data_IF_284581821555
#
_entry.id   IF_284581821555
#
_cell.length_a   1.000
_cell.length_b   1.000
_cell.length_c   1.000
_cell.angle_alpha   90.00
_cell.angle_beta   90.00
_cell.angle_gamma   90.00
#
_symmetry.space_group_name_H-M   'P 1'
#
loop_
_entity.id
_entity.type
_entity.pdbx_description
1 polymer ?
#
# COMPACT_ATOMS: atom_id res chain seq x y z
N UNK A 1 19.68 3.63 0.92
CA UNK A 1 19.55 4.33 1.87
C UNK A 1 19.18 6.02 1.52
N UNK A 2 17.53 6.13 2.13
CA UNK A 2 17.13 7.84 1.58
C UNK A 2 17.76 8.13 0.91
N UNK A 3 17.18 9.20 0.65
CA UNK A 3 17.49 10.62 0.23
C UNK A 3 17.61 11.86 1.25
N UNK A 4 16.41 11.74 2.37
CA UNK A 4 16.27 12.77 3.21
C UNK A 4 16.66 12.51 4.35
N UNK A 5 17.03 13.08 5.81
CA UNK A 5 17.24 12.51 6.96
C UNK A 5 15.55 11.75 7.18
N UNK A 6 15.82 11.12 8.34
CA UNK A 6 14.56 10.18 9.07
C UNK A 6 14.68 10.98 10.88
N UNK A 7 13.58 11.12 11.02
CA UNK A 7 13.47 11.71 12.36
C UNK A 7 13.04 10.83 13.39
N UNK A 8 14.34 10.82 14.77
CA UNK A 8 14.37 9.83 15.49
C UNK A 8 13.06 10.12 16.63
N UNK A 9 13.33 8.63 17.94
CA UNK A 9 12.38 9.08 18.93
C UNK A 9 12.47 10.72 19.58
N UNK A 10 14.27 10.79 19.88
CA UNK A 10 14.32 12.29 20.33
C UNK A 10 14.45 13.21 19.87
N UNK A 11 13.77 13.66 18.80
CA UNK A 11 13.40 14.42 17.53
C UNK A 11 12.11 14.58 17.65
N UNK A 12 11.49 13.19 17.76
CA UNK A 12 9.47 13.36 17.44
C UNK A 12 9.05 14.21 18.38
N UNK A 13 7.65 14.97 17.80
CA UNK A 13 6.88 15.36 18.50
C UNK A 13 6.36 14.54 19.21
N UNK A 14 5.50 14.81 20.58
CA UNK A 14 4.51 13.99 21.32
C UNK A 14 4.04 12.89 20.24
N UNK A 15 3.21 13.65 19.49
CA UNK A 15 2.16 13.14 18.58
C UNK A 15 2.84 12.18 17.72
N UNK A 16 4.10 12.72 16.94
CA UNK A 16 4.64 11.54 16.37
C UNK A 16 5.21 10.27 17.38
N UNK A 17 5.55 10.67 18.29
CA UNK A 17 6.01 9.55 19.79
C UNK A 17 5.01 8.40 19.75
N UNK A 18 4.10 8.35 19.91
CA UNK A 18 2.51 8.18 20.30
C UNK A 18 2.45 7.09 18.44
N UNK A 19 2.70 8.06 17.47
CA UNK A 19 2.52 7.05 16.70
C UNK A 19 3.80 6.10 16.01
N UNK A 20 4.70 6.56 17.08
CA UNK A 20 5.81 5.46 16.65
C UNK A 20 5.64 4.24 17.51
N UNK A 21 4.69 4.31 18.84
CA UNK A 21 4.91 3.28 19.72
C UNK A 21 3.84 2.44 19.09
N UNK A 22 2.83 3.15 18.29
CA UNK A 22 1.82 2.10 17.56
C UNK A 22 2.90 0.78 16.49
N UNK A 23 3.51 1.58 15.98
CA UNK A 23 4.26 0.66 14.94
C UNK A 23 5.88 -0.10 14.91
N UNK A 24 6.41 0.93 16.22
CA UNK A 24 8.00 -0.17 16.62
C UNK A 24 7.87 -0.20 17.97
N UNK A 25 6.65 0.04 18.64
CA UNK A 25 6.99 -0.07 20.59
C UNK A 25 7.68 1.05 20.82
N UNK A 26 8.51 0.84 22.12
CA UNK A 26 9.29 1.59 22.92
C UNK A 26 10.54 1.88 22.29
N UNK A 27 11.13 1.37 21.39
CA UNK A 27 12.60 1.22 20.60
C UNK A 27 12.41 3.03 19.44
N UNK A 28 13.15 3.17 19.52
CA UNK A 28 13.69 4.24 18.64
C UNK A 28 13.99 3.63 16.83
N UNK A 29 12.91 4.35 16.12
CA UNK A 29 12.61 3.41 14.74
C UNK A 29 14.15 3.51 13.82
N UNK A 30 14.80 4.19 14.34
CA UNK A 30 16.04 5.36 13.63
C UNK A 30 17.08 4.24 13.52
N UNK A 31 17.63 3.95 14.68
CA UNK A 31 18.65 3.22 15.40
C UNK A 31 18.02 1.82 15.48
N UNK A 32 17.00 1.62 15.56
CA UNK A 32 16.57 -0.09 15.12
C UNK A 32 15.12 0.26 14.64
N UNK A 33 15.51 -0.46 13.41
CA UNK A 33 14.31 0.02 11.98
C UNK A 33 13.59 -1.32 12.60
N UNK A 34 12.63 -1.75 11.48
CA UNK A 34 11.53 -2.82 11.38
C UNK A 34 10.10 -2.49 12.07
N UNK A 35 8.92 -2.67 11.27
CA UNK A 35 7.90 -2.86 11.95
C UNK A 35 7.27 -4.27 12.01
N UNK A 36 6.21 -4.72 12.61
CA UNK A 36 5.58 -5.23 12.68
C UNK A 36 5.18 -6.35 10.87
N UNK A 37 5.36 -5.39 10.20
CA UNK A 37 4.78 -5.53 8.67
C UNK A 37 6.24 -6.27 8.10
N UNK A 38 7.40 -6.63 8.70
CA UNK A 38 8.87 -6.83 8.17
C UNK A 38 9.77 -5.66 7.31
N UNK A 39 8.62 -4.28 7.26
CA UNK A 39 9.34 -3.54 6.72
C UNK A 39 10.82 -2.56 7.28
N UNK A 40 11.68 -1.95 6.65
CA UNK A 40 12.39 -1.22 7.46
C UNK A 40 11.48 0.09 8.40
N UNK A 41 10.52 0.84 7.74
CA UNK A 41 9.79 1.55 8.46
C UNK A 41 10.51 3.27 7.89
N UNK A 42 11.21 3.20 7.09
CA UNK A 42 11.83 4.63 6.86
C UNK A 42 10.59 5.29 6.14
N UNK A 43 9.42 4.83 5.76
CA UNK A 43 8.51 5.74 5.38
C UNK A 43 7.81 6.44 6.62
N UNK A 44 7.82 5.95 7.47
CA UNK A 44 7.32 6.68 8.53
C UNK A 44 7.81 7.63 9.20
N UNK A 45 9.89 6.90 9.47
CA UNK A 45 10.05 8.60 9.99
C UNK A 45 11.12 9.38 8.79
N UNK A 46 10.98 9.37 7.87
CA UNK A 46 10.86 10.32 6.63
C UNK A 46 9.78 11.05 6.72
N UNK A 47 8.52 10.73 6.26
CA UNK A 47 7.41 11.72 6.36
C UNK A 47 7.07 12.52 8.11
N UNK A 48 7.79 12.02 8.92
CA UNK A 48 7.70 12.73 10.43
C UNK A 48 8.58 13.94 10.55
N UNK A 49 9.04 14.04 9.42
CA UNK A 49 9.87 15.13 9.21
C UNK A 49 8.81 17.15 8.51
N UNK A 50 7.37 16.46 8.58
CA UNK A 50 6.25 17.19 7.99
C UNK A 50 5.35 16.48 8.83
N UNK A 51 4.78 16.79 10.07
CA UNK A 51 4.10 16.34 10.82
C UNK A 51 2.71 15.93 10.46
N UNK A 52 1.95 16.95 9.79
CA UNK A 52 0.73 17.31 9.38
C UNK A 52 0.87 15.98 8.40
N UNK A 53 1.58 16.60 7.04
CA UNK A 53 1.59 15.15 6.15
C UNK A 53 1.55 14.03 6.48
N UNK A 54 2.48 13.45 7.64
CA UNK A 54 2.60 12.40 7.98
C UNK A 54 1.06 11.63 8.28
N UNK A 55 0.47 12.31 9.57
CA UNK A 55 -1.13 12.29 9.94
C UNK A 55 -2.10 12.36 8.43
N UNK A 56 -1.90 13.24 7.33
CA UNK A 56 -2.94 12.93 6.38
C UNK A 56 -2.88 12.00 5.24
N UNK A 57 -1.66 11.54 5.43
CA UNK A 57 -1.27 10.17 4.57
C UNK A 57 -1.52 8.94 5.62
N UNK A 58 -1.43 8.63 6.69
CA UNK A 58 -1.80 7.89 7.55
C UNK A 58 -3.44 7.75 7.25
N UNK A 59 -3.87 8.77 8.08
CA UNK A 59 -5.29 8.62 8.05
C UNK A 59 -5.93 8.19 6.36
N UNK A 60 -5.23 9.10 5.60
CA UNK A 60 -5.99 8.34 4.15
C UNK A 60 -5.68 6.79 3.95
N UNK A 61 -4.80 6.21 4.07
CA UNK A 61 -3.69 5.06 3.93
C UNK A 61 -5.20 3.98 4.87
N UNK A 62 -5.28 4.21 5.99
CA UNK A 62 -5.85 3.31 7.25
C UNK A 62 -7.73 3.27 6.66
N UNK A 63 -7.91 4.67 6.12
CA UNK A 63 -9.51 5.00 5.82
C UNK A 63 -9.89 3.62 5.01
N UNK A 64 -8.64 3.47 3.95
CA UNK A 64 -8.73 2.52 2.43
C UNK A 64 -8.68 1.21 3.43
N UNK A 65 -8.02 0.75 4.64
CA UNK A 65 -7.92 -0.30 4.70
C UNK A 65 -8.76 -1.43 5.81
N UNK A 66 -9.57 -0.42 6.12
CA UNK A 66 -10.73 -0.57 7.09
C UNK A 66 -11.87 -1.63 6.84
N UNK A 67 -12.49 -2.81 7.37
CA UNK A 67 -13.40 -3.15 7.29
C UNK A 67 -14.86 -2.69 6.92
N UNK A 68 -15.38 -3.09 5.89
CA UNK A 68 -16.91 -2.31 5.30
C UNK A 68 -16.74 -1.48 4.21
N UNK A 69 -15.48 -1.07 3.54
CA UNK A 69 -15.30 -0.44 2.01
C UNK A 69 -16.10 -0.99 1.39
N UNK A 70 -16.69 0.03 0.61
CA UNK A 70 -17.03 -0.11 -1.02
C UNK A 70 -16.92 -1.30 -1.87
N UNK A 71 -15.03 -1.07 -2.15
CA UNK A 71 -14.61 -1.67 -3.11
C UNK A 71 -14.00 -2.64 -2.38
N UNK A 72 -14.23 -4.22 -2.84
CA UNK A 72 -14.27 -5.55 -2.45
C UNK A 72 -12.75 -5.69 -2.50
N UNK A 73 -11.73 -6.26 -0.95
CA UNK A 73 -10.39 -5.95 -0.46
C UNK A 73 -9.42 -6.63 -1.66
N UNK A 74 -10.00 -7.63 -2.35
CA UNK A 74 -9.28 -8.45 -3.14
C UNK A 74 -9.42 -7.44 -4.42
N UNK A 75 -9.86 -6.88 -4.75
CA UNK A 75 -10.03 -6.01 -6.21
C UNK A 75 -9.28 -4.81 -5.99
N UNK A 76 -9.42 -3.86 -4.92
CA UNK A 76 -8.55 -3.25 -3.83
C UNK A 76 -7.19 -3.54 -4.03
N UNK A 77 -6.13 -5.04 -3.38
CA UNK A 77 -5.29 -5.10 -3.19
C UNK A 77 -4.98 -5.51 -5.30
N UNK A 78 -6.21 -5.98 -5.77
CA UNK A 78 -5.52 -6.03 -7.24
C UNK A 78 -4.77 -4.67 -7.47
N UNK A 79 -5.35 -3.80 -7.84
CA UNK A 79 -5.16 -2.33 -8.02
C UNK A 79 -3.90 -1.87 -7.48
N UNK A 80 -3.56 -1.84 -6.48
CA UNK A 80 -2.79 -1.47 -5.92
C UNK A 80 -1.69 -2.28 -6.16
N UNK A 81 -1.33 -3.49 -6.13
CA UNK A 81 -0.14 -4.30 -6.57
C UNK A 81 0.30 -3.45 -8.23
N UNK A 82 -0.91 -3.48 -9.31
CA UNK A 82 -0.69 -3.16 -10.48
C UNK A 82 -0.35 -2.10 -10.30
N UNK A 83 -1.11 -0.44 -9.85
CA UNK A 83 -0.49 0.34 -9.22
C UNK A 83 1.38 0.75 -8.97
N UNK A 84 1.69 -0.63 -8.26
CA UNK A 84 3.01 -0.65 -7.82
C UNK A 84 3.92 -1.13 -9.81
N UNK A 85 3.47 -1.76 -10.09
CA UNK A 85 3.67 -2.64 -10.89
C UNK A 85 4.12 -1.41 -12.28
N UNK A 86 2.75 -0.79 -12.74
CA UNK A 86 3.20 0.03 -13.82
C UNK A 86 3.43 1.19 -13.67
N UNK A 87 3.51 1.98 -11.78
CA UNK A 87 4.29 3.26 -11.52
C UNK A 87 5.94 2.92 -10.93
N UNK A 88 6.35 1.27 -10.95
CA UNK A 88 7.76 1.00 -10.87
C UNK A 88 8.08 0.82 -9.46
N UNK A 89 6.97 0.88 -8.33
CA UNK A 89 7.25 1.59 -7.34
C UNK A 89 7.58 -0.40 -6.10
N UNK A 90 8.68 -0.24 -6.16
CA UNK A 90 8.93 -1.52 -5.74
C UNK A 90 8.51 -1.43 -4.08
N UNK A 91 8.63 -0.19 -3.35
CA UNK A 91 8.15 -0.09 -2.35
C UNK A 91 6.24 -0.64 -1.93
N UNK A 92 5.57 -0.19 -2.64
CA UNK A 92 4.38 -0.59 -3.01
C UNK A 92 3.88 -1.96 -3.08
N UNK A 93 4.35 -2.22 -4.06
CA UNK A 93 4.52 -3.90 -4.69
C UNK A 93 4.71 -4.85 -3.29
N UNK A 94 6.22 -5.10 -2.46
CA UNK A 94 6.37 -5.51 -1.95
C UNK A 94 5.47 -5.70 0.03
N UNK A 95 4.77 -4.43 -0.16
CA UNK A 95 4.05 -3.91 0.73
C UNK A 95 2.66 -5.21 1.07
N UNK A 96 2.05 -4.61 -0.44
CA UNK A 96 0.58 -4.85 -0.68
C UNK A 96 0.41 -6.72 -1.16
N UNK A 97 1.51 -7.29 -1.96
CA UNK A 97 1.93 -8.51 -1.88
C UNK A 97 1.23 -9.31 -0.62
N UNK A 98 1.85 -8.98 0.43
CA UNK A 98 1.53 -9.36 2.18
C UNK A 98 0.16 -8.81 2.06
N UNK A 99 -0.64 -7.93 1.83
CA UNK A 99 -1.93 -7.47 2.28
C UNK A 99 -2.78 -8.40 1.21
N UNK A 100 -2.22 -8.30 -0.07
CA UNK A 100 -2.87 -9.52 -0.85
C UNK A 100 -3.07 -10.57 -0.66
N UNK A 101 -2.02 -11.10 -0.01
CA UNK A 101 -2.51 -12.55 0.56
C UNK A 101 -3.06 -13.06 2.14
N UNK A 102 -2.67 -11.82 2.54
CA UNK A 102 -3.96 -11.84 3.65
C UNK A 102 -5.33 -11.68 3.35
N UNK A 103 -5.87 -11.49 2.39
CA UNK A 103 -6.96 -10.42 1.97
C UNK A 103 -7.43 -12.05 1.00
N UNK A 104 -6.66 -13.33 0.75
CA UNK A 104 -6.85 -14.36 0.56
C UNK A 104 -7.14 -14.07 -1.57
N UNK A 105 -6.06 -13.08 -1.92
CA UNK A 105 -5.79 -13.41 -3.57
C UNK A 105 -4.60 -14.67 -3.42
N UNK A 106 -5.62 -15.38 -4.36
CA UNK A 106 -4.24 -16.79 -4.68
C UNK A 106 -3.14 -16.43 -4.94
N UNK A 107 -2.22 -17.87 -4.86
CA UNK A 107 -0.71 -17.29 -5.65
C UNK A 107 -0.56 -17.39 -6.88
N UNK A 108 -1.34 -18.14 -7.49
CA UNK A 108 -1.31 -18.09 -8.77
C UNK A 108 -1.95 -16.89 -9.46
N UNK A 109 -3.05 -16.04 -9.09
CA UNK A 109 -2.74 -15.01 -9.33
C UNK A 109 -1.64 -13.59 -8.93
N UNK A 110 -0.98 -13.66 -8.01
CA UNK A 110 -0.15 -12.73 -7.53
C UNK A 110 1.32 -13.45 -8.60
N UNK A 111 1.27 -14.09 -8.64
CA UNK A 111 2.30 -14.96 -10.29
C UNK A 111 2.15 -14.54 -11.33
N UNK A 112 1.02 -14.36 -11.60
CA UNK A 112 0.24 -13.87 -12.81
C UNK A 112 0.11 -12.43 -13.07
N UNK A 113 0.46 -11.79 -11.93
CA UNK A 113 -0.42 -10.29 -11.97
C UNK A 113 0.22 -9.09 -12.79
N UNK A 114 1.65 -9.67 -13.34
CA UNK A 114 2.63 -9.08 -14.38
C UNK A 114 2.10 -8.94 -15.71
N UNK A 115 1.66 -10.11 -15.98
CA UNK A 115 1.50 -10.49 -17.54
C UNK A 115 -0.29 -11.24 -17.20
N UNK A 116 -0.95 -9.99 -16.51
CA UNK A 116 -2.32 -10.71 -16.10
C UNK A 116 -3.47 -10.55 -17.69
N UNK A 117 -3.00 -9.60 -18.40
CA UNK A 117 -3.61 -9.75 -20.34
C UNK A 117 -3.70 -10.96 -20.66
N UNK A 118 -2.95 -11.62 -20.64
CA UNK A 118 -2.58 -13.35 -21.13
C UNK A 118 -2.91 -13.89 -20.08
N UNK A 119 -3.49 -14.05 -18.87
CA UNK A 119 -3.60 -15.06 -18.28
C UNK A 119 -5.20 -15.68 -18.34
N UNK A 120 -5.24 -16.89 -18.41
CA UNK A 120 -6.86 -17.15 -18.04
C UNK A 120 -6.79 -17.22 -16.36
N UNK A 121 -6.25 -16.82 -15.76
CA UNK A 121 -6.57 -16.64 -13.96
C UNK A 121 -7.63 -15.58 -13.35
N UNK A 122 -7.80 -14.71 -13.96
CA UNK A 122 -8.44 -13.66 -13.79
C UNK A 122 -9.87 -13.60 -14.39
N UNK A 123 -10.86 -12.96 -13.25
CA UNK A 123 -12.60 -12.73 -13.81
C UNK A 123 -12.22 -11.69 -14.30
N UNK A 124 -13.46 -11.73 -15.05
CA UNK A 124 -13.65 -10.26 -15.61
C UNK A 124 -13.40 -8.92 -15.29
N UNK A 125 -14.71 -8.63 -13.81
CA UNK A 125 -14.37 -8.16 -13.36
C UNK A 125 -12.90 -7.62 -12.44
N UNK A 126 -12.06 -8.40 -12.32
CA UNK A 126 -10.50 -8.25 -12.05
C UNK A 126 -9.85 -7.69 -13.24
N UNK A 127 -10.34 -8.23 -14.25
CA UNK A 127 -9.33 -7.61 -15.61
C UNK A 127 -9.80 -6.28 -15.83
N UNK A 128 -11.13 -6.05 -15.65
CA UNK A 128 -11.71 -4.76 -15.78
C UNK A 128 -10.95 -3.53 -14.91
N UNK A 129 -10.73 -4.13 -13.42
CA UNK A 129 -9.72 -3.36 -12.86
C UNK A 129 -8.55 -2.94 -13.06
N UNK A 130 -7.58 -4.05 -13.56
CA UNK A 130 -6.27 -3.84 -13.83
C UNK A 130 -6.39 -3.57 -15.30
N UNK A 131 -7.74 -3.20 -16.61
CA UNK A 131 -7.13 -2.49 -17.10
C UNK A 131 -6.79 -0.97 -17.06
N UNK A 132 -8.41 -0.26 -16.49
CA UNK A 132 -8.42 0.28 -15.89
C UNK A 132 -6.96 1.27 -14.73
N UNK A 133 -6.28 0.11 -14.21
CA UNK A 133 -5.40 0.67 -13.21
C UNK A 133 -4.31 0.80 -14.33
N UNK A 134 -4.28 0.24 -15.28
CA UNK A 134 -2.87 0.39 -16.47
C UNK A 134 -3.32 1.74 -16.94
N UNK A 135 -4.27 2.14 -17.65
CA UNK A 135 -4.63 3.14 -17.96
C UNK A 135 -4.43 4.21 -17.32
N UNK A 136 -5.08 4.92 -15.97
CA UNK A 136 -5.14 5.33 -15.11
C UNK A 136 -3.68 5.91 -14.94
N UNK A 137 -3.33 4.74 -14.14
CA UNK A 137 -1.55 5.42 -13.88
C UNK A 137 -0.32 5.34 -15.20
N UNK A 138 -0.54 4.45 -16.23
CA UNK A 138 0.39 4.96 -17.40
C UNK A 138 -0.14 6.19 -18.07
N UNK A 139 -1.91 6.52 -17.99
CA UNK A 139 -1.68 7.91 -19.50
C UNK A 139 -2.54 8.50 -18.53
N UNK A 140 -3.14 8.60 -17.33
CA UNK A 140 -4.05 9.74 -16.33
C UNK A 140 -5.30 9.56 -17.21
N UNK A 141 -5.84 9.11 -17.56
CA UNK A 141 -7.27 8.44 -18.32
C UNK A 141 -7.53 6.75 -17.65
N UNK A 142 -9.22 7.23 -18.03
CA UNK A 142 -9.66 5.48 -18.52
C UNK A 142 -10.56 5.73 -20.32
N UNK A 143 -10.47 4.79 -20.95
CA UNK A 143 -10.85 4.58 -21.89
C UNK A 143 -12.51 4.52 -21.47
N UNK A 144 -13.17 5.02 -22.29
CA UNK A 144 -14.54 4.56 -22.31
C UNK A 144 -15.41 3.10 -22.11
N UNK A 145 -14.43 2.71 -23.59
CA UNK A 145 -14.37 0.78 -23.22
C UNK A 145 -14.49 0.17 -21.98
N UNK A 146 -13.31 0.69 -21.54
CA UNK A 146 -12.36 0.46 -19.99
C UNK A 146 -13.48 0.74 -18.78
N UNK A 147 -14.06 1.73 -18.95
CA UNK A 147 -14.93 2.26 -17.72
C UNK A 147 -16.15 1.94 -18.29
N UNK A 148 -16.70 1.35 -19.47
CA UNK A 148 -18.08 0.64 -19.33
C UNK A 148 -18.22 -0.73 -19.03
N UNK A 149 -16.67 -1.07 -19.53
CA UNK A 149 -16.30 -2.55 -18.38
C UNK A 149 -16.63 -2.66 -17.04
N UNK A 150 -15.91 -1.76 -16.22
CA UNK A 150 -15.95 -1.39 -14.95
C UNK A 150 -18.24 -1.36 -14.98
N UNK A 151 -18.71 -0.30 -15.64
CA UNK A 151 -20.27 -0.47 -14.94
C UNK A 151 -20.60 -1.99 -14.84
N UNK A 152 -19.95 -2.82 -15.99
CA UNK A 152 -20.90 -3.88 -16.08
C UNK A 152 -20.83 -4.84 -14.73
N UNK A 153 -19.84 -4.75 -13.64
CA UNK A 153 -19.58 -5.75 -12.96
C UNK A 153 -19.66 -4.49 -11.52
N UNK A 154 -19.42 -3.12 -11.33
CA UNK A 154 -19.09 -2.67 -10.46
C UNK A 154 -20.25 -1.00 -10.60
N UNK A 155 -20.76 -1.12 -8.92
CA UNK A 155 -21.63 0.43 -9.08
C UNK A 155 -20.59 1.74 -8.72
N UNK A 156 -21.19 2.44 -8.97
CA UNK A 156 -20.38 4.41 -9.29
C UNK A 156 -19.55 4.06 -7.48
N UNK A 157 -19.76 3.68 -6.19
CA UNK A 157 -19.45 3.81 -5.20
C UNK A 157 -18.24 3.12 -5.00
N UNK A 158 -18.27 2.10 -6.03
CA UNK A 158 -17.15 0.90 -6.15
C UNK A 158 -15.75 1.26 -6.87
N UNK A 159 -16.28 2.56 -7.99
CA UNK A 159 -15.44 2.64 -9.03
C UNK A 159 -14.55 4.18 -8.16
N UNK A 160 -15.52 4.74 -7.72
CA UNK A 160 -14.88 6.13 -7.32
C UNK A 160 -14.16 5.60 -6.09
N UNK A 161 -14.14 4.64 -5.18
CA UNK A 161 -12.86 4.24 -4.48
C UNK A 161 -12.02 3.62 -4.93
N UNK A 162 -12.04 2.74 -6.45
CA UNK A 162 -10.95 2.26 -6.83
C UNK A 162 -9.95 3.27 -7.61
N UNK A 163 -10.74 4.55 -8.17
CA UNK A 163 -10.06 5.43 -8.82
C UNK A 163 -8.98 6.45 -7.56
N UNK A 164 -9.65 6.45 -6.51
CA UNK A 164 -9.04 6.93 -4.96
C UNK A 164 -8.16 6.38 -4.48
N UNK A 165 -7.98 5.16 -5.03
CA UNK A 165 -7.30 3.89 -4.12
C UNK A 165 -5.86 4.01 -5.47
N UNK A 166 -6.27 4.05 -6.54
CA UNK A 166 -5.21 4.00 -7.63
C UNK A 166 -4.29 5.21 -7.61
N UNK A 167 -5.26 6.39 -7.55
CA UNK A 167 -4.99 7.76 -7.44
C UNK A 167 -3.62 7.78 -6.22
N UNK A 168 -4.22 7.32 -5.15
CA UNK A 168 -2.96 7.39 -3.45
C UNK A 168 -2.15 6.64 -3.97
N UNK A 169 -1.83 5.35 -3.99
CA UNK A 169 -1.16 4.37 -3.95
C UNK A 169 0.18 5.05 -5.31
N UNK A 170 -0.17 5.67 -6.27
CA UNK A 170 0.61 6.48 -7.48
C UNK A 170 1.31 6.93 -6.84
N UNK A 171 0.39 8.09 -6.06
CA UNK A 171 1.10 9.23 -5.29
C UNK A 171 1.99 8.87 -4.32
N UNK A 172 1.90 8.04 -3.43
CA UNK A 172 2.78 7.66 -2.71
C UNK A 172 3.85 6.62 -3.19
N UNK A 173 3.46 5.55 -4.34
CA UNK A 173 4.75 5.25 -5.19
C UNK A 173 5.80 6.37 -5.93
N UNK A 174 4.97 7.05 -6.27
CA UNK A 174 6.41 8.45 -6.63
C UNK A 174 6.92 8.89 -5.50
N UNK A 175 6.85 9.49 -4.10
CA UNK A 175 6.94 9.80 -3.25
C UNK A 175 7.70 9.00 -2.61
N UNK A 176 7.47 7.64 -2.43
CA UNK A 176 8.61 6.64 -2.07
C UNK A 176 10.24 5.93 -2.77
N UNK A 177 10.02 6.38 -3.93
CA UNK A 177 10.58 6.55 -5.48
C UNK A 177 11.66 7.52 -5.11
N UNK A 178 10.91 8.40 -5.37
CA UNK A 178 11.90 9.79 -5.85
C UNK A 178 12.58 10.27 -4.41
N UNK A 179 12.28 9.24 -3.19
CA UNK A 179 12.99 9.56 -1.58
C UNK A 179 14.14 8.24 -1.68
N UNK A 180 14.01 7.36 -2.39
CA UNK A 180 14.41 6.23 -2.03
C UNK A 180 14.72 5.56 -1.26
N UNK A 181 13.25 5.28 -0.44
CA UNK A 181 12.66 4.81 0.78
C UNK A 181 13.05 3.24 0.41
N UNK A 182 13.64 2.21 1.62
CA UNK A 182 13.89 1.20 1.53
C UNK A 182 12.49 0.15 1.34
N UNK A 183 12.49 -1.14 0.69
CA UNK A 183 11.66 -1.77 0.53
C UNK A 183 12.08 -3.31 0.78
N UNK A 184 10.87 -4.33 0.85
CA UNK A 184 11.46 -5.63 1.17
C UNK A 184 12.10 -6.26 0.52
N UNK A 185 13.53 -6.82 0.44
CA UNK A 185 13.64 -7.90 -0.55
C UNK A 185 13.35 -8.93 -0.69
N UNK A 186 13.03 -8.97 0.64
CA UNK A 186 11.74 -10.35 0.35
C UNK A 186 10.63 -10.32 0.56
N UNK A 187 10.41 -10.95 -0.65
CA UNK A 187 8.45 -10.82 -0.42
C UNK A 187 7.55 -12.09 -0.23
N UNK A 188 8.46 -12.69 0.33
CA UNK A 188 8.37 -14.20 1.13
C UNK A 188 8.36 -14.58 2.79
N UNK A 189 8.90 -13.33 3.32
CA UNK A 189 8.20 -13.34 4.49
C UNK A 189 6.53 -12.99 5.54
N UNK A 190 6.90 -14.16 5.53
CA UNK A 190 5.61 -14.08 7.04
C UNK A 190 5.28 -13.23 7.48
N UNK A 191 3.69 -12.46 7.61
CA UNK A 191 3.74 -11.13 8.38
C UNK A 191 3.49 -12.00 10.33
N UNK A 192 3.53 -13.33 9.76
CA UNK A 192 4.18 -14.19 11.49
C UNK A 192 5.46 -14.55 11.99
N UNK A 193 6.26 -13.87 11.52
CA UNK A 193 7.35 -14.24 11.80
C UNK A 193 8.14 -12.58 12.18
N UNK A 194 7.32 -11.24 12.24
CA UNK A 194 7.90 -10.68 13.15
C UNK A 194 7.30 -10.46 13.72
N UNK A 195 8.29 -9.85 15.02
CA UNK A 195 7.70 -10.18 16.87
C UNK A 195 6.56 -8.89 16.42
N UNK A 196 5.35 -10.11 17.14
CA UNK A 196 4.01 -9.00 17.29
C UNK A 196 4.90 -7.71 18.23
N UNK A 197 3.87 -6.25 18.55
CA UNK A 197 3.96 -5.40 19.23
C UNK A 197 3.40 -5.98 20.52
N UNK A 198 4.13 -5.82 21.48
CA UNK A 198 3.97 -6.28 22.74
C UNK A 198 2.25 -6.09 23.08
N UNK A 199 1.20 -6.50 23.88
CA UNK A 199 0.08 -6.24 24.13
C UNK A 199 -0.20 -5.24 24.87
N UNK A 200 -0.80 -4.25 24.02
CA UNK A 200 -0.99 -2.93 24.83
C UNK A 200 -1.61 -3.22 26.16
N UNK A 201 -0.65 -2.34 27.18
CA UNK A 201 -1.12 -2.78 28.02
C UNK A 201 -2.61 -2.34 28.61
N UNK A 202 -2.89 -3.10 29.22
CA UNK A 202 -4.79 -2.64 29.55
C UNK A 202 -4.56 -1.45 30.58
N UNK A 203 -5.32 -0.32 30.15
CA UNK A 203 -5.62 0.71 31.12
C UNK A 203 -6.10 0.06 32.77
#
# INVERSE_FOLDING_TARGET
MGRLRQVSQAEATPEIRELYKQFFGDRDPVAEPGTATGTPGDYWTTFALVPDLLFQARNSLMALMQPGRKLPAKLRELAILRTGIVGESRFEYSQHLKVARMVGVSADKLAAIKSWATSAKFLDVERAVMQATDELVGRNLVEDETFAALKNHLPDEQIMELFYVIGLWRMHGMIVRALHLEFDADTTARMTEVPAPPPASKP
#
